data_IF_343129820025
#
_entry.id   IF_343129820025
#
_cell.length_a   1.000
_cell.length_b   1.000
_cell.length_c   1.000
_cell.angle_alpha   90.00
_cell.angle_beta   90.00
_cell.angle_gamma   90.00
#
_symmetry.space_group_name_H-M   'P 1'
#
loop_
_entity.id
_entity.type
_entity.pdbx_description
1 polymer ?
#
# COMPACT_ATOMS: atom_id res chain seq x y z
N UNK A 1 49.83 19.51 50.91
CA UNK A 1 48.14 19.66 50.85
C UNK A 1 47.86 19.44 49.40
N UNK A 2 48.57 20.37 48.09
CA UNK A 2 48.51 20.73 47.00
C UNK A 2 48.26 19.43 45.67
N UNK A 3 49.10 18.61 46.34
CA UNK A 3 49.29 16.95 45.57
C UNK A 3 47.95 16.69 45.25
N UNK A 4 46.76 16.80 45.92
CA UNK A 4 45.93 16.10 46.32
C UNK A 4 45.08 16.37 45.61
N UNK A 5 44.53 17.98 45.38
CA UNK A 5 43.92 18.77 44.25
C UNK A 5 43.91 19.07 43.23
N UNK A 6 45.02 18.60 42.34
CA UNK A 6 45.25 18.70 41.24
C UNK A 6 45.30 17.13 40.52
N UNK A 7 45.06 16.24 41.77
CA UNK A 7 44.91 15.10 41.16
C UNK A 7 43.37 14.65 41.03
N UNK A 8 42.76 15.35 41.71
CA UNK A 8 40.99 15.49 41.80
C UNK A 8 40.63 16.17 40.53
N UNK A 9 41.24 17.40 40.46
CA UNK A 9 40.62 18.17 38.99
C UNK A 9 40.91 17.58 38.13
N UNK A 10 42.07 16.87 37.82
CA UNK A 10 42.42 16.04 36.66
C UNK A 10 41.62 14.80 36.47
N UNK A 11 41.02 13.57 37.38
CA UNK A 11 39.78 12.84 37.45
C UNK A 11 38.78 13.67 37.16
N UNK A 12 38.13 14.62 37.70
CA UNK A 12 37.06 15.57 37.21
C UNK A 12 37.09 16.13 35.97
N UNK A 13 38.19 16.55 35.24
CA UNK A 13 38.32 16.68 34.03
C UNK A 13 38.03 15.26 33.09
N UNK A 14 38.96 14.71 33.66
CA UNK A 14 38.40 12.66 32.87
C UNK A 14 37.64 12.26 33.18
N UNK A 15 36.64 12.65 34.28
CA UNK A 15 35.13 11.98 33.85
C UNK A 15 34.01 12.85 32.88
N UNK A 16 34.32 14.21 33.12
CA UNK A 16 33.70 15.29 32.43
C UNK A 16 34.24 15.11 30.91
N UNK A 17 34.97 14.70 30.62
CA UNK A 17 35.27 14.20 28.99
C UNK A 17 35.26 12.96 28.52
N UNK A 18 35.40 12.32 29.45
CA UNK A 18 34.16 10.86 29.14
C UNK A 18 32.33 10.94 28.94
N UNK A 19 32.09 11.89 30.09
CA UNK A 19 30.70 11.89 29.77
C UNK A 19 30.22 12.94 28.70
N UNK A 20 30.83 13.73 27.97
CA UNK A 20 30.96 14.68 27.03
C UNK A 20 31.06 14.05 25.79
N UNK A 21 32.06 12.50 26.00
CA UNK A 21 32.45 11.42 24.94
C UNK A 21 31.01 10.87 24.99
N UNK A 22 30.51 10.78 25.73
CA UNK A 22 29.03 9.55 26.30
C UNK A 22 28.17 10.18 25.72
N UNK A 23 27.66 11.27 26.04
CA UNK A 23 26.94 12.23 25.59
C UNK A 23 26.71 12.32 24.40
N UNK A 24 27.35 12.36 23.44
CA UNK A 24 27.18 12.00 22.00
C UNK A 24 26.58 10.84 21.18
N UNK A 25 26.60 9.98 21.81
CA UNK A 25 26.17 8.49 21.52
C UNK A 25 25.00 8.47 22.14
N UNK A 26 23.99 9.15 21.84
CA UNK A 26 22.57 8.61 21.93
C UNK A 26 22.07 9.13 20.66
N UNK A 27 22.66 8.34 20.16
CA UNK A 27 21.96 8.21 18.79
C UNK A 27 20.87 6.55 18.91
N UNK A 28 18.99 7.21 19.61
CA UNK A 28 18.30 6.32 19.21
C UNK A 28 18.61 5.22 18.53
N UNK A 29 18.91 3.85 18.28
CA UNK A 29 18.38 2.96 18.07
C UNK A 29 16.84 2.77 17.41
N UNK A 30 16.55 3.71 16.84
CA UNK A 30 15.43 3.44 16.25
C UNK A 30 16.51 3.02 14.51
N UNK A 31 17.01 1.71 14.34
CA UNK A 31 17.18 1.03 13.44
C UNK A 31 16.11 1.16 13.09
N UNK A 32 15.48 2.27 11.63
CA UNK A 32 14.50 2.08 11.39
C UNK A 32 14.72 1.19 10.04
N UNK A 33 13.41 -0.18 10.46
CA UNK A 33 13.94 -1.56 9.68
C UNK A 33 13.83 -1.18 8.68
N UNK A 34 15.36 -0.98 7.28
CA UNK A 34 15.13 -0.69 6.52
C UNK A 34 14.15 -2.04 5.14
N UNK A 35 13.07 -2.02 5.72
CA UNK A 35 11.42 -2.57 4.84
C UNK A 35 10.84 -1.43 3.92
N UNK A 36 10.53 -2.40 3.03
CA UNK A 36 9.79 -1.80 2.05
C UNK A 36 10.85 -1.37 0.42
N UNK A 37 10.61 -1.18 -0.92
CA UNK A 37 10.54 -0.13 -1.70
C UNK A 37 9.66 0.38 -2.28
N UNK A 38 9.97 1.77 -2.13
CA UNK A 38 8.79 2.74 -3.10
C UNK A 38 8.54 1.94 -4.25
N UNK A 39 7.53 1.95 -4.92
CA UNK A 39 7.50 2.02 -6.48
C UNK A 39 7.63 3.56 -7.00
N UNK A 40 8.36 3.24 -8.34
CA UNK A 40 9.13 4.70 -8.91
C UNK A 40 7.52 4.74 -9.77
N UNK A 41 7.15 5.73 -9.49
CA UNK A 41 5.98 6.53 -10.14
C UNK A 41 6.28 5.89 -11.71
N UNK A 42 5.02 5.28 -11.94
CA UNK A 42 4.32 5.27 -13.05
C UNK A 42 3.54 6.24 -13.36
N UNK A 43 4.31 7.04 -14.39
CA UNK A 43 3.12 8.28 -15.31
C UNK A 43 2.90 7.37 -16.55
N UNK A 44 1.72 6.96 -16.89
CA UNK A 44 0.89 7.04 -17.90
C UNK A 44 1.37 6.62 -19.08
N UNK A 45 2.28 7.13 -19.52
CA UNK A 45 3.39 6.96 -20.78
C UNK A 45 3.75 6.35 -20.96
N UNK A 46 4.14 6.19 -22.27
CA UNK A 46 4.75 4.75 -23.23
C UNK A 46 6.43 4.77 -22.62
N UNK A 47 7.08 4.12 -21.64
CA UNK A 47 8.70 3.99 -21.25
C UNK A 47 9.15 2.84 -22.10
N UNK A 48 10.40 3.71 -22.68
CA UNK A 48 11.30 2.85 -23.44
C UNK A 48 12.57 3.27 -22.77
N UNK A 49 13.58 2.37 -21.73
CA UNK A 49 14.54 2.85 -21.24
C UNK A 49 15.89 2.00 -21.59
N UNK A 50 17.25 2.36 -21.54
CA UNK A 50 18.35 1.78 -21.70
C UNK A 50 18.30 1.97 -23.23
N UNK A 51 18.19 3.12 -24.29
CA UNK A 51 18.34 3.87 -25.02
C UNK A 51 19.39 3.87 -25.15
N UNK A 52 20.38 3.52 -26.08
CA UNK A 52 21.95 3.86 -26.34
C UNK A 52 22.29 4.12 -27.63
N UNK A 53 22.74 6.07 -27.53
CA UNK A 53 23.27 6.66 -28.37
C UNK A 53 24.98 7.41 -28.59
N UNK A 54 25.50 7.52 -29.27
CA UNK A 54 26.93 7.40 -29.65
C UNK A 54 26.94 8.34 -30.43
N UNK A 55 27.12 9.97 -30.54
CA UNK A 55 27.03 10.86 -31.99
C UNK A 55 28.17 11.64 -32.25
N UNK A 56 28.53 11.90 -33.01
CA UNK A 56 29.20 12.99 -33.02
C UNK A 56 28.77 14.38 -33.59
N UNK A 57 28.98 15.89 -33.26
CA UNK A 57 28.66 17.33 -33.60
C UNK A 57 29.48 17.88 -33.53
N UNK A 58 29.27 19.58 -34.12
CA UNK A 58 29.95 20.42 -34.48
C UNK A 58 30.91 20.31 -33.21
N UNK A 59 30.30 20.63 -32.17
CA UNK A 59 30.50 20.94 -30.72
C UNK A 59 29.80 20.28 -29.50
N UNK A 60 29.83 20.39 -28.27
CA UNK A 60 29.21 19.63 -27.51
C UNK A 60 27.55 19.51 -27.46
N UNK A 61 27.30 20.72 -27.49
CA UNK A 61 25.65 21.21 -27.55
C UNK A 61 25.41 20.56 -28.70
N UNK A 62 25.63 20.81 -30.00
CA UNK A 62 24.90 19.90 -31.17
C UNK A 62 25.45 18.29 -30.98
N UNK A 63 26.62 18.09 -30.50
CA UNK A 63 26.51 16.83 -30.36
C UNK A 63 25.27 16.27 -28.91
N UNK A 64 25.17 16.80 -28.17
CA UNK A 64 23.87 16.08 -27.26
C UNK A 64 22.60 16.58 -28.16
N UNK A 65 22.49 17.91 -28.83
CA UNK A 65 20.55 17.59 -29.63
C UNK A 65 20.81 16.44 -30.58
N UNK A 66 22.10 16.27 -31.67
CA UNK A 66 21.69 14.78 -32.49
C UNK A 66 21.93 13.81 -31.64
N UNK A 67 22.14 13.35 -30.20
CA UNK A 67 22.13 12.47 -29.65
C UNK A 67 20.48 12.01 -28.96
N UNK A 68 20.00 13.26 -28.65
CA UNK A 68 18.44 13.12 -27.78
C UNK A 68 17.63 13.29 -29.64
N UNK A 69 17.79 13.64 -30.46
CA UNK A 69 17.28 13.43 -31.97
C UNK A 69 17.12 11.88 -32.21
N UNK A 70 18.25 10.91 -32.11
CA UNK A 70 18.95 9.80 -32.20
C UNK A 70 17.94 8.96 -32.03
N UNK A 71 18.30 9.30 -30.08
CA UNK A 71 17.52 8.32 -28.85
C UNK A 71 15.87 8.47 -29.22
N UNK A 72 15.35 9.33 -29.66
CA UNK A 72 13.73 9.52 -29.83
C UNK A 72 13.50 8.43 -31.10
N UNK A 73 14.22 8.53 -32.03
CA UNK A 73 13.99 7.74 -33.48
C UNK A 73 14.24 6.21 -32.85
N UNK A 74 15.24 5.93 -32.11
CA UNK A 74 15.88 4.67 -31.66
C UNK A 74 14.25 4.02 -30.79
N UNK A 75 14.27 4.64 -30.09
CA UNK A 75 13.18 4.50 -28.69
C UNK A 75 11.87 4.18 -29.24
N UNK A 76 11.63 4.62 -30.39
CA UNK A 76 10.44 5.00 -31.11
C UNK A 76 10.09 3.35 -31.73
N UNK A 77 11.25 3.08 -32.23
CA UNK A 77 11.59 1.67 -33.18
C UNK A 77 11.51 0.60 -32.03
N UNK A 78 11.72 0.79 -30.92
CA UNK A 78 11.72 0.04 -30.01
C UNK A 78 10.47 -0.35 -29.08
N UNK A 79 9.83 0.90 -29.21
CA UNK A 79 8.49 0.42 -28.82
C UNK A 79 7.11 0.30 -29.87
N UNK A 80 7.74 0.14 -30.69
CA UNK A 80 7.11 -0.15 -31.75
C UNK A 80 6.81 -1.49 -32.31
N UNK A 81 8.63 -2.25 -32.16
CA UNK A 81 8.78 -3.42 -32.42
C UNK A 81 7.90 -4.69 -30.86
N UNK A 82 8.00 -3.71 -29.52
CA UNK A 82 7.65 -4.02 -28.60
C UNK A 82 5.98 -4.52 -28.48
N UNK A 83 5.20 -3.54 -29.26
CA UNK A 83 3.57 -2.91 -29.62
C UNK A 83 3.25 -3.65 -30.84
N UNK A 84 3.89 -4.34 -31.60
CA UNK A 84 3.56 -4.34 -33.44
C UNK A 84 4.06 -6.36 -33.66
N UNK A 85 4.96 -6.13 -32.84
CA UNK A 85 6.02 -7.32 -33.28
C UNK A 85 7.02 -7.18 -34.67
N UNK A 86 6.84 -5.75 -35.15
CA UNK A 86 7.71 -6.16 -36.66
C UNK A 86 8.27 -4.72 -36.11
N UNK A 87 9.15 -4.08 -37.65
CA UNK A 87 9.76 -3.30 -37.72
C UNK A 87 9.31 -2.03 -38.55
N UNK A 88 9.45 -0.90 -38.02
CA UNK A 88 8.88 0.72 -38.38
C UNK A 88 9.88 1.32 -39.44
N UNK A 89 9.62 1.85 -40.38
CA UNK A 89 10.63 2.72 -41.05
C UNK A 89 10.22 4.35 -40.17
N UNK A 90 9.96 4.22 -38.94
CA UNK A 90 10.08 5.41 -38.38
C UNK A 90 9.27 6.65 -38.41
N UNK A 91 9.52 7.67 -37.54
CA UNK A 91 8.80 8.91 -37.48
C UNK A 91 9.50 9.40 -38.07
N UNK A 92 9.16 11.23 -38.46
CA UNK A 92 9.95 11.89 -38.90
C UNK A 92 10.57 12.81 -37.18
N UNK A 93 11.59 13.50 -37.34
CA UNK A 93 11.66 14.23 -35.91
C UNK A 93 10.99 14.96 -35.63
N UNK A 94 10.15 15.94 -36.14
CA UNK A 94 9.07 17.00 -35.85
C UNK A 94 7.86 16.28 -35.17
N UNK A 95 7.46 15.11 -35.78
CA UNK A 95 6.50 14.22 -35.11
C UNK A 95 6.62 13.20 -33.77
N UNK A 96 8.30 12.97 -34.07
CA UNK A 96 8.83 12.48 -32.54
C UNK A 96 8.94 13.51 -31.70
N UNK A 97 9.05 14.66 -31.76
CA UNK A 97 9.00 16.20 -30.58
C UNK A 97 7.41 16.05 -30.12
N UNK A 98 6.92 16.27 -31.06
CA UNK A 98 5.42 15.82 -30.95
C UNK A 98 4.73 14.85 -30.10
N UNK A 99 5.04 14.14 -29.96
CA UNK A 99 4.80 13.00 -29.13
C UNK A 99 5.84 12.57 -28.14
N UNK A 100 6.95 12.94 -27.80
CA UNK A 100 7.91 12.79 -26.95
C UNK A 100 7.22 13.76 -25.57
N UNK A 101 7.07 12.97 -24.58
CA UNK A 101 6.60 13.61 -22.94
C UNK A 101 7.66 14.13 -22.77
N UNK A 102 8.81 13.54 -22.15
CA UNK A 102 9.96 13.51 -21.57
C UNK A 102 11.14 12.44 -22.23
N UNK A 103 12.84 12.93 -21.31
CA UNK A 103 13.46 12.07 -22.03
C UNK A 103 14.15 12.22 -20.84
N UNK A 104 14.53 10.89 -19.75
CA UNK A 104 15.51 10.59 -18.76
C UNK A 104 16.83 10.35 -19.14
N UNK A 105 17.82 11.49 -18.07
CA UNK A 105 19.46 10.56 -18.36
C UNK A 105 19.51 9.76 -17.58
N UNK A 106 19.78 8.34 -18.05
CA UNK A 106 20.32 7.15 -16.87
C UNK A 106 21.80 7.44 -17.13
N UNK A 107 22.57 7.75 -18.02
CA UNK A 107 24.29 7.85 -18.07
C UNK A 107 24.43 9.20 -18.84
N UNK A 108 25.16 9.84 -18.80
CA UNK A 108 25.58 10.69 -20.11
C UNK A 108 27.23 10.81 -19.94
N UNK A 109 27.55 11.18 -20.68
CA UNK A 109 29.41 11.76 -20.86
C UNK A 109 29.67 12.19 -22.48
N UNK A 110 29.78 13.45 -21.84
CA UNK A 110 29.55 15.28 -22.98
C UNK A 110 31.12 15.29 -23.29
N UNK A 111 31.90 14.74 -24.39
CA UNK A 111 32.63 15.21 -25.42
C UNK A 111 32.88 16.34 -25.92
N UNK A 112 34.06 17.29 -26.15
CA UNK A 112 34.11 18.38 -26.98
C UNK A 112 33.10 18.37 -28.51
N UNK A 113 32.75 17.09 -29.21
CA UNK A 113 32.63 16.45 -30.14
C UNK A 113 31.84 15.81 -30.20
N UNK A 114 31.62 14.88 -28.96
CA UNK A 114 31.02 13.63 -29.11
C UNK A 114 30.09 13.36 -27.93
N UNK A 115 29.15 12.70 -27.75
CA UNK A 115 27.89 12.46 -27.04
C UNK A 115 27.61 10.58 -26.83
N UNK A 116 27.97 10.87 -25.52
CA UNK A 116 27.46 9.15 -25.44
C UNK A 116 26.44 8.47 -24.26
N UNK A 117 25.62 8.77 -24.25
CA UNK A 117 24.68 8.45 -23.04
C UNK A 117 23.53 7.19 -23.24
N UNK A 118 23.11 6.64 -22.12
CA UNK A 118 22.20 5.54 -22.15
C UNK A 118 21.08 6.86 -21.61
N UNK A 119 19.72 7.06 -22.23
CA UNK A 119 18.44 7.61 -22.39
C UNK A 119 17.63 6.88 -21.96
N UNK A 120 16.70 7.11 -21.57
CA UNK A 120 15.08 6.88 -21.38
C UNK A 120 13.91 7.89 -22.42
N UNK A 121 13.45 7.53 -22.89
CA UNK A 121 12.53 7.77 -23.99
C UNK A 121 10.92 7.89 -23.48
N UNK A 122 10.26 9.04 -22.80
CA UNK A 122 8.90 8.80 -22.52
C UNK A 122 7.72 9.45 -23.80
N UNK A 123 7.01 8.84 -24.17
CA UNK A 123 5.96 8.91 -25.45
C UNK A 123 4.46 8.95 -24.41
N UNK A 124 3.81 10.09 -25.10
CA UNK A 124 2.61 10.91 -24.13
C UNK A 124 1.93 9.51 -24.75
N UNK A 125 1.08 8.69 -24.38
CA UNK A 125 0.04 7.67 -24.40
C UNK A 125 -0.59 7.65 -25.99
N UNK A 126 -1.66 8.69 -25.13
CA UNK A 126 -2.90 9.41 -25.81
C UNK A 126 -2.51 9.57 -27.44
N UNK A 127 -1.80 9.95 -27.72
CA UNK A 127 -0.77 10.42 -29.05
C UNK A 127 -0.24 9.15 -29.43
N UNK A 128 0.93 8.99 -28.73
CA UNK A 128 1.48 7.42 -29.37
C UNK A 128 0.98 6.45 -29.37
N UNK A 129 -0.11 6.28 -28.96
CA UNK A 129 -1.11 5.33 -28.89
C UNK A 129 -2.16 5.52 -30.04
N UNK A 130 -2.12 6.33 -30.53
CA UNK A 130 -3.10 7.02 -32.02
C UNK A 130 -2.44 6.66 -33.07
N UNK A 131 -0.96 6.91 -33.33
CA UNK A 131 -0.16 6.42 -34.16
C UNK A 131 0.11 4.64 -34.09
N UNK A 132 0.34 4.03 -33.23
CA UNK A 132 0.75 2.37 -33.44
C UNK A 132 -0.64 2.09 -33.20
N UNK A 133 -1.82 2.54 -33.50
CA UNK A 133 -3.35 1.53 -33.33
C UNK A 133 -3.57 0.98 -32.43
N UNK A 134 -2.78 1.09 -31.32
CA UNK A 134 -2.71 0.49 -30.06
C UNK A 134 -3.97 1.58 -28.89
N UNK A 135 -4.45 2.83 -29.58
CA UNK A 135 -5.53 3.48 -28.67
C UNK A 135 -7.08 3.39 -28.81
N UNK A 136 -7.09 1.91 -29.29
CA UNK A 136 -8.42 1.46 -28.18
C UNK A 136 -8.53 0.70 -27.65
N UNK A 137 -10.18 0.72 -26.79
CA UNK A 137 -10.44 0.29 -25.55
C UNK A 137 -9.87 -0.81 -25.24
N UNK A 138 -8.55 -1.20 -25.15
CA UNK A 138 -7.91 -2.70 -24.10
C UNK A 138 -8.39 -2.61 -23.31
N UNK A 139 -8.84 -3.75 -23.33
CA UNK A 139 -9.68 -4.42 -21.88
C UNK A 139 -8.49 -4.82 -21.42
N UNK A 140 -8.51 -3.68 -20.19
CA UNK A 140 -7.52 -3.06 -18.90
C UNK A 140 -8.02 -4.19 -17.83
N UNK A 141 -7.12 -4.83 -16.89
CA UNK A 141 -7.52 -5.26 -15.60
C UNK A 141 -8.16 -4.13 -14.83
N UNK A 142 -9.36 -4.46 -13.80
CA UNK A 142 -9.46 -3.71 -12.98
C UNK A 142 -8.07 -3.85 -11.89
N UNK A 143 -7.86 -3.06 -10.80
CA UNK A 143 -6.77 -2.69 -10.21
C UNK A 143 -6.68 -4.33 -9.01
N UNK A 144 -5.19 -4.86 -9.11
CA UNK A 144 -4.33 -6.02 -9.02
C UNK A 144 -3.40 -5.57 -7.82
N UNK A 145 -3.36 -6.14 -6.86
CA UNK A 145 -2.66 -6.03 -5.73
C UNK A 145 -1.61 -6.98 -6.32
N UNK A 146 -0.59 -6.95 -5.73
CA UNK A 146 0.58 -7.49 -6.46
C UNK A 146 1.40 -7.77 -4.78
N UNK A 147 1.32 -9.51 -4.62
CA UNK A 147 2.53 -9.84 -3.80
C UNK A 147 3.52 -10.86 -4.03
N UNK A 148 4.09 -10.44 -4.03
CA UNK A 148 5.53 -10.42 -4.79
C UNK A 148 6.05 -11.21 -3.24
N UNK A 149 5.92 -12.65 -3.81
CA UNK A 149 6.44 -14.35 -2.80
C UNK A 149 7.99 -14.46 -3.42
N UNK A 150 9.49 -14.50 -2.65
CA UNK A 150 10.41 -14.42 -3.24
C UNK A 150 11.02 -15.50 -1.79
N UNK A 151 10.86 -17.17 -2.93
CA UNK A 151 11.59 -18.59 -2.10
C UNK A 151 12.96 -18.00 -2.29
N UNK A 152 14.05 -17.74 -0.91
CA UNK A 152 15.44 -18.23 -0.87
C UNK A 152 15.87 -18.33 0.64
N UNK A 153 16.76 -19.64 -0.03
CA UNK A 153 17.54 -20.73 1.05
C UNK A 153 16.28 -21.72 1.74
N UNK A 154 15.18 -21.44 1.13
CA UNK A 154 14.01 -22.28 1.49
C UNK A 154 13.05 -21.45 2.60
N UNK A 155 13.41 -20.58 2.83
CA UNK A 155 12.06 -19.86 3.12
C UNK A 155 11.80 -18.34 2.46
N UNK A 156 10.24 -18.12 2.71
CA UNK A 156 9.60 -17.50 1.68
C UNK A 156 9.33 -15.87 2.59
N UNK A 157 9.60 -15.38 1.47
CA UNK A 157 9.76 -13.81 2.14
C UNK A 157 8.83 -12.65 1.16
N UNK A 158 7.73 -11.93 1.86
CA UNK A 158 7.17 -10.68 0.79
C UNK A 158 7.64 -9.57 0.99
N UNK A 159 7.84 -8.97 2.58
CA UNK A 159 7.72 -7.65 2.88
C UNK A 159 8.23 -7.69 4.19
N UNK A 160 8.53 -8.81 4.92
CA UNK A 160 9.53 -8.67 6.31
C UNK A 160 10.85 -8.47 6.01
N UNK A 161 11.56 -8.20 4.90
CA UNK A 161 12.95 -7.91 4.75
C UNK A 161 12.96 -7.34 3.25
N UNK A 162 13.59 -6.36 2.92
CA UNK A 162 14.05 -5.92 1.37
C UNK A 162 14.75 -7.02 0.47
N UNK A 163 13.76 -7.62 -0.46
CA UNK A 163 14.50 -8.37 -1.18
C UNK A 163 14.44 -8.17 -3.01
N UNK A 164 15.51 -8.21 -3.23
CA UNK A 164 15.91 -8.53 -5.07
C UNK A 164 14.28 -8.34 -5.88
N UNK A 165 13.23 -9.66 -5.33
CA UNK A 165 12.40 -9.74 -5.82
C UNK A 165 11.07 -8.26 -5.92
N UNK A 166 11.45 -7.51 -4.60
CA UNK A 166 10.37 -6.24 -4.38
C UNK A 166 11.07 -5.20 -5.44
N UNK A 167 12.44 -5.28 -5.16
CA UNK A 167 13.38 -4.14 -5.68
C UNK A 167 13.02 -3.78 -6.73
N UNK A 168 12.55 -5.02 -7.79
CA UNK A 168 12.56 -5.37 -9.25
C UNK A 168 11.13 -5.06 -9.50
N UNK A 169 10.59 -5.29 -8.44
CA UNK A 169 8.84 -4.63 -8.96
C UNK A 169 8.38 -2.97 -8.66
N UNK A 170 8.93 -2.80 -7.53
CA UNK A 170 9.57 -1.30 -7.56
C UNK A 170 9.75 -0.16 -8.49
N UNK A 171 11.12 -0.94 -9.57
CA UNK A 171 11.53 -0.25 -10.38
C UNK A 171 10.92 -0.97 -12.22
N UNK A 172 9.93 -1.81 -11.81
CA UNK A 172 9.06 -1.99 -12.76
C UNK A 172 8.28 -0.87 -13.15
N UNK A 173 8.31 -0.16 -14.51
CA UNK A 173 7.11 0.42 -15.25
C UNK A 173 6.16 -0.25 -15.60
N UNK A 174 5.00 -0.07 -15.09
CA UNK A 174 3.31 -0.50 -14.97
C UNK A 174 2.66 0.51 -16.57
N UNK A 175 3.30 1.06 -16.52
CA UNK A 175 2.32 2.66 -17.47
C UNK A 175 1.77 1.19 -18.80
N UNK A 176 3.07 0.53 -19.80
CA UNK A 176 2.21 -0.10 -20.71
C UNK A 176 1.43 -0.76 -20.47
N UNK A 177 1.53 -1.70 -19.29
CA UNK A 177 0.95 -2.64 -19.57
C UNK A 177 -0.71 -2.50 -19.77
N UNK A 178 -1.07 -3.87 -19.74
CA UNK A 178 -3.24 -3.83 -19.53
C UNK A 178 -3.44 -4.31 -18.35
N UNK A 179 -2.38 -5.11 -17.23
CA UNK A 179 -2.56 -5.21 -16.15
C UNK A 179 -2.96 -3.80 -15.20
N UNK A 180 -3.42 -3.46 -14.26
CA UNK A 180 -3.31 -2.38 -13.37
C UNK A 180 -2.35 -2.69 -12.49
N UNK A 181 -1.42 -2.50 -11.92
CA UNK A 181 -0.68 -3.34 -10.39
C UNK A 181 -0.59 -2.49 -9.49
N UNK A 182 -1.13 -2.94 -8.59
CA UNK A 182 -1.48 -2.22 -7.14
C UNK A 182 -0.43 -2.54 -6.60
N UNK A 183 0.83 -1.53 -5.83
CA UNK A 183 2.59 -2.15 -5.53
C UNK A 183 2.25 -1.51 -3.88
N UNK A 184 1.95 -2.28 -3.05
CA UNK A 184 2.34 -1.83 -1.90
C UNK A 184 3.71 -1.86 -1.81
N UNK A 185 4.35 -0.67 -1.09
CA UNK A 185 5.73 -0.38 -0.93
C UNK A 185 6.20 -1.22 0.09
N UNK A 186 5.88 -1.35 1.30
CA UNK A 186 5.99 -2.38 2.37
C UNK A 186 6.39 -1.75 3.24
N UNK A 187 5.40 -0.86 3.62
CA UNK A 187 5.72 0.00 5.40
C UNK A 187 5.56 -1.37 6.79
N UNK A 188 5.62 -0.98 7.89
CA UNK A 188 5.40 -1.82 8.77
C UNK A 188 4.28 -2.78 9.34
N UNK A 189 2.93 -1.49 8.81
CA UNK A 189 1.95 -2.42 8.43
C UNK A 189 1.18 -3.33 7.39
N UNK A 190 1.69 -2.48 6.19
CA UNK A 190 1.94 -3.65 5.72
C UNK A 190 2.21 -5.19 4.90
N UNK A 191 3.42 -5.33 6.26
CA UNK A 191 4.38 -5.90 6.04
C UNK A 191 3.86 -7.21 6.96
N UNK A 192 2.49 -6.69 8.11
CA UNK A 192 2.21 -7.78 8.68
C UNK A 192 1.26 -8.15 8.40
N UNK A 193 0.15 -7.51 7.40
CA UNK A 193 -0.61 -8.21 6.67
C UNK A 193 -0.11 -9.00 5.60
N UNK A 194 0.72 -8.60 4.77
CA UNK A 194 1.36 -9.06 3.44
C UNK A 194 2.12 -10.21 3.85
N UNK A 195 1.84 -10.98 3.78
CA UNK A 195 3.11 -12.34 4.39
C UNK A 195 2.86 -13.14 3.54
N UNK A 196 4.43 -14.39 3.43
CA UNK A 196 4.33 -15.40 2.40
C UNK A 196 2.85 -15.84 2.70
N UNK A 197 2.55 -16.54 4.00
CA UNK A 197 1.52 -17.39 4.83
C UNK A 197 0.19 -16.71 3.90
N UNK A 198 -0.27 -15.45 3.45
CA UNK A 198 -1.33 -14.94 3.44
C UNK A 198 -1.81 -15.10 2.07
N UNK A 199 -1.06 -15.79 1.01
CA UNK A 199 -1.04 -16.29 -0.07
C UNK A 199 -2.00 -17.39 -0.31
N UNK A 200 -1.57 -18.37 1.01
CA UNK A 200 -2.73 -19.45 1.01
C UNK A 200 -3.28 -19.57 1.60
N UNK A 201 -3.82 -18.30 2.20
CA UNK A 201 -5.27 -18.12 3.16
C UNK A 201 -5.88 -18.07 2.00
N UNK A 202 -7.52 -19.21 1.71
CA UNK A 202 -8.18 -19.21 0.79
C UNK A 202 -9.33 -17.87 1.05
N UNK A 203 -9.51 -17.23 2.34
CA UNK A 203 -10.44 -16.67 3.24
C UNK A 203 -10.93 -15.34 2.84
N UNK A 204 -12.35 -15.47 1.56
CA UNK A 204 -12.21 -14.12 1.06
C UNK A 204 -12.79 -12.90 1.79
N UNK A 205 -13.34 -13.39 3.12
CA UNK A 205 -13.21 -12.11 4.01
C UNK A 205 -12.39 -11.53 4.61
N UNK A 206 -11.48 -12.18 4.64
CA UNK A 206 -9.75 -11.38 5.14
C UNK A 206 -9.64 -10.82 3.79
N UNK A 207 -9.03 -11.42 2.72
CA UNK A 207 -8.63 -10.79 1.58
C UNK A 207 -9.31 -9.45 1.40
N UNK A 208 -11.04 -9.44 1.41
CA UNK A 208 -11.90 -8.46 0.82
C UNK A 208 -11.21 -7.16 1.71
N UNK A 209 -10.68 -7.58 3.23
CA UNK A 209 -10.33 -6.44 4.50
C UNK A 209 -9.10 -5.29 3.92
N UNK A 210 -8.12 -6.51 3.53
CA UNK A 210 -6.61 -6.37 2.55
C UNK A 210 -7.32 -5.31 1.51
N UNK A 211 -8.00 -5.94 0.49
CA UNK A 211 -7.94 -5.38 -0.79
C UNK A 211 -8.68 -3.99 -1.07
N UNK A 212 -9.53 -3.68 0.22
CA UNK A 212 -10.53 -2.43 0.42
C UNK A 212 -9.46 -1.78 0.86
N UNK A 213 -8.10 -2.21 1.94
CA UNK A 213 -7.45 -1.37 2.18
C UNK A 213 -6.37 -0.66 1.64
N UNK A 214 -6.09 -1.35 0.33
CA UNK A 214 -5.22 -1.17 -0.99
C UNK A 214 -5.53 -0.43 -1.93
N UNK A 215 -6.83 -0.81 -1.86
CA UNK A 215 -7.93 -0.52 -3.29
C UNK A 215 -8.40 -0.54 -4.43
N UNK A 216 -7.44 -2.13 -4.30
CA UNK A 216 -7.29 -3.08 -4.95
C UNK A 216 -8.77 -4.05 -5.34
N UNK A 217 -9.31 -4.43 -6.27
CA UNK A 217 -9.92 -5.55 -6.78
C UNK A 217 -10.05 -6.55 -6.59
N UNK A 218 -8.60 -7.51 -7.01
CA UNK A 218 -8.11 -8.98 -6.96
C UNK A 218 -6.88 -8.68 -6.40
N UNK A 219 -5.95 -10.19 -6.57
CA UNK A 219 -4.72 -10.01 -6.06
C UNK A 219 -3.85 -11.10 -6.96
N UNK A 220 -2.96 -10.81 -7.51
CA UNK A 220 -1.87 -11.66 -8.43
C UNK A 220 -0.58 -11.73 -7.03
N UNK A 221 -0.11 -12.96 -7.10
CA UNK A 221 0.72 -13.57 -6.55
C UNK A 221 2.21 -13.82 -7.69
N UNK A 222 2.91 -13.23 -7.68
CA UNK A 222 3.96 -13.59 -8.39
C UNK A 222 5.27 -13.98 -7.83
N UNK A 223 5.26 -15.26 -7.83
CA UNK A 223 6.06 -16.23 -7.43
C UNK A 223 7.46 -16.03 -7.72
N UNK A 224 8.59 -15.80 -7.23
CA UNK A 224 10.05 -16.41 -7.57
C UNK A 224 10.78 -17.38 -6.30
N UNK A 225 11.60 -18.69 -7.30
CA UNK A 225 11.91 -19.12 -6.40
C UNK A 225 13.28 -19.43 -7.08
N UNK A 226 14.15 -19.09 -6.54
CA UNK A 226 16.13 -19.16 -6.47
C UNK A 226 16.99 -20.23 -5.91
N UNK A 227 17.20 -21.12 -6.69
CA UNK A 227 18.38 -21.41 -6.75
C UNK A 227 19.33 -21.27 -6.84
N UNK A 228 20.65 -21.62 -6.12
CA UNK A 228 22.00 -21.12 -6.37
C UNK A 228 22.88 -22.38 -5.88
N UNK A 229 23.83 -23.26 -7.50
CA UNK A 229 24.12 -24.06 -7.84
C UNK A 229 25.55 -24.53 -6.27
N UNK A 230 26.29 -22.88 -5.91
CA UNK A 230 27.15 -22.45 -5.11
C UNK A 230 27.09 -21.35 -5.04
N UNK A 231 28.24 -20.82 -3.58
CA UNK A 231 27.95 -19.45 -3.25
C UNK A 231 28.60 -18.76 -4.90
N UNK A 232 27.94 -17.52 -5.05
CA UNK A 232 28.64 -16.86 -6.33
C UNK A 232 28.44 -17.20 -7.41
N UNK A 233 27.81 -18.96 -7.85
CA UNK A 233 27.55 -19.46 -8.75
C UNK A 233 26.23 -19.49 -9.19
N UNK A 234 26.07 -19.74 -10.65
CA UNK A 234 24.70 -19.59 -11.54
C UNK A 234 23.35 -20.04 -10.81
N UNK A 235 22.62 -19.10 -10.70
CA UNK A 235 21.21 -18.89 -10.27
C UNK A 235 19.97 -19.34 -10.96
N UNK A 236 19.12 -20.00 -11.15
CA UNK A 236 17.96 -20.51 -11.43
C UNK A 236 17.30 -20.11 -10.56
N UNK A 237 16.36 -19.16 -11.62
CA UNK A 237 14.99 -18.71 -11.24
C UNK A 237 13.79 -19.31 -11.53
N UNK A 238 13.03 -19.86 -11.05
CA UNK A 238 11.90 -20.25 -11.21
C UNK A 238 10.79 -19.20 -10.83
N UNK A 239 9.80 -18.55 -11.68
CA UNK A 239 8.91 -17.74 -12.12
C UNK A 239 7.52 -18.85 -11.96
N UNK A 240 6.72 -17.85 -11.19
CA UNK A 240 5.25 -18.79 -11.28
C UNK A 240 4.28 -17.27 -10.81
N UNK A 241 3.38 -17.38 -12.44
CA UNK A 241 2.22 -16.81 -11.99
C UNK A 241 1.16 -17.30 -11.09
N UNK A 242 0.72 -16.52 -10.55
CA UNK A 242 -0.93 -17.09 -9.52
C UNK A 242 -2.01 -15.51 -9.54
N UNK A 243 -3.00 -16.36 -9.22
CA UNK A 243 -3.45 -15.13 -8.69
C UNK A 243 -5.09 -15.71 -7.97
N UNK A 244 -5.68 -14.52 -7.71
CA UNK A 244 -6.66 -14.92 -6.46
C UNK A 244 -6.38 -15.12 -5.23
N UNK A 245 -7.45 -15.19 -4.31
CA UNK A 245 -7.62 -15.28 -3.15
C UNK A 245 -7.29 -17.06 -2.75
N UNK A 246 -7.63 -17.86 -4.09
CA UNK A 246 -7.92 -19.35 -4.50
C UNK A 246 -6.42 -19.73 -4.59
N UNK A 247 -5.20 -18.35 -4.79
CA UNK A 247 -3.72 -18.85 -5.33
C UNK A 247 -3.46 -19.58 -6.94
N UNK A 248 -4.92 -19.35 -7.83
CA UNK A 248 -4.58 -20.11 -8.64
C UNK A 248 -3.56 -19.95 -9.29
N UNK A 249 -3.18 -21.48 -10.52
CA UNK A 249 -2.17 -21.27 -11.10
C UNK A 249 -2.51 -20.72 -12.69
N UNK A 250 -1.43 -19.85 -13.58
CA UNK A 250 -1.43 -19.60 -14.51
C UNK A 250 -0.76 -20.25 -15.41
N UNK A 251 0.53 -19.61 -14.90
CA UNK A 251 1.38 -20.57 -15.87
C UNK A 251 3.09 -20.58 -14.90
N UNK A 252 4.48 -20.67 -15.62
CA UNK A 252 5.51 -20.92 -14.71
C UNK A 252 6.50 -20.84 -15.86
N UNK A 253 7.93 -20.44 -15.66
CA UNK A 253 9.14 -20.45 -16.68
C UNK A 253 10.35 -20.46 -15.71
N UNK A 254 11.57 -20.49 -16.23
CA UNK A 254 12.59 -20.38 -15.97
C UNK A 254 13.70 -19.55 -16.31
N UNK A 255 14.67 -18.58 -15.44
CA UNK A 255 15.63 -17.82 -15.89
C UNK A 255 16.97 -18.53 -15.35
N UNK A 256 18.02 -18.32 -16.13
CA UNK A 256 18.91 -18.96 -15.68
C UNK A 256 19.97 -17.76 -15.64
N UNK A 257 20.79 -17.33 -14.59
CA UNK A 257 22.19 -16.62 -14.96
C UNK A 257 23.21 -17.13 -14.47
N UNK A 258 24.45 -16.93 -15.16
CA UNK A 258 25.47 -17.46 -14.53
C UNK A 258 26.34 -17.18 -13.22
N UNK A 259 25.80 -15.91 -13.07
CA UNK A 259 26.49 -15.04 -11.63
C UNK A 259 25.64 -15.25 -11.21
N UNK A 260 25.94 -14.29 -9.64
CA UNK A 260 24.77 -14.07 -8.58
C UNK A 260 24.63 -13.13 -8.59
N UNK A 261 25.42 -11.70 -8.94
CA UNK A 261 25.58 -10.50 -9.45
C UNK A 261 24.43 -10.44 -10.41
N UNK A 262 23.95 -10.91 -11.54
CA UNK A 262 23.01 -11.00 -12.63
C UNK A 262 21.50 -11.02 -12.03
N UNK A 263 21.72 -11.67 -11.07
CA UNK A 263 20.42 -11.76 -10.15
C UNK A 263 19.03 -10.71 -10.69
N UNK A 264 19.75 -9.60 -10.43
CA UNK A 264 18.95 -8.28 -10.39
C UNK A 264 18.08 -8.23 -12.28
N UNK A 265 18.92 -8.04 -13.07
CA UNK A 265 18.69 -8.67 -14.25
C UNK A 265 17.85 -9.38 -14.67
N UNK A 266 17.98 -10.72 -14.09
CA UNK A 266 16.86 -11.67 -14.28
C UNK A 266 15.48 -11.25 -13.65
N UNK A 267 15.68 -10.74 -12.75
CA UNK A 267 14.21 -10.35 -11.86
C UNK A 267 13.68 -9.66 -12.61
N UNK A 268 13.87 -8.48 -13.30
CA UNK A 268 13.51 -7.03 -14.26
C UNK A 268 13.16 -8.28 -15.46
N UNK A 269 13.73 -8.90 -16.03
CA UNK A 269 13.40 -9.70 -17.25
C UNK A 269 12.21 -10.56 -17.03
N UNK A 270 12.21 -11.66 -15.67
CA UNK A 270 11.33 -12.12 -14.90
C UNK A 270 9.68 -11.03 -14.91
N UNK A 271 9.88 -10.03 -14.79
CA UNK A 271 8.86 -9.03 -14.45
C UNK A 271 8.20 -8.66 -16.06
N UNK A 272 9.22 -8.46 -16.89
CA UNK A 272 8.04 -8.30 -18.07
C UNK A 272 8.06 -9.68 -18.76
N UNK A 273 8.56 -11.17 -18.51
CA UNK A 273 7.68 -12.26 -18.91
C UNK A 273 6.44 -12.48 -17.73
N UNK A 274 6.25 -12.13 -16.83
CA UNK A 274 4.92 -12.27 -15.87
C UNK A 274 4.08 -11.39 -16.93
N UNK A 275 4.22 -10.15 -16.84
CA UNK A 275 3.38 -9.50 -17.38
C UNK A 275 2.81 -9.62 -18.39
N UNK A 276 3.61 -10.20 -19.52
CA UNK A 276 3.35 -10.72 -20.81
C UNK A 276 2.01 -12.05 -20.87
N UNK A 277 2.42 -12.64 -19.90
CA UNK A 277 1.74 -13.50 -19.22
C UNK A 277 -0.14 -13.58 -18.33
N UNK A 278 -0.04 -12.15 -17.44
CA UNK A 278 -0.25 -11.68 -16.63
C UNK A 278 -1.81 -11.04 -17.82
N UNK A 279 -1.35 -10.17 -19.15
CA UNK A 279 -1.90 -9.88 -19.88
C UNK A 279 -2.60 -10.79 -20.81
N UNK A 280 -1.95 -12.14 -21.29
CA UNK A 280 -2.20 -13.04 -21.84
C UNK A 280 -3.57 -13.79 -21.29
N UNK A 281 -3.53 -13.48 -19.59
CA UNK A 281 -4.50 -14.56 -19.05
C UNK A 281 -5.43 -13.60 -19.22
N UNK A 282 -5.64 -12.11 -19.13
CA UNK A 282 -7.10 -11.16 -19.43
C UNK A 282 -7.34 -11.58 -20.26
N UNK A 283 -6.61 -11.24 -21.53
CA UNK A 283 -7.14 -11.57 -22.68
C UNK A 283 -8.44 -12.86 -23.16
N UNK A 284 -7.56 -14.17 -22.86
CA UNK A 284 -8.24 -15.11 -22.50
C UNK A 284 -9.46 -15.25 -21.33
N UNK A 285 -9.79 -14.54 -20.47
CA UNK A 285 -11.04 -14.39 -19.89
C UNK A 285 -10.30 -15.14 -18.76
N UNK A 286 -9.19 -15.36 -17.97
CA UNK A 286 -8.63 -16.34 -17.23
C UNK A 286 -8.81 -15.07 -15.95
N UNK A 287 -8.07 -14.75 -16.03
CA UNK A 287 -8.26 -13.09 -15.10
C UNK A 287 -9.40 -12.71 -14.98
N UNK A 288 -10.21 -12.87 -13.75
CA UNK A 288 -11.63 -12.45 -13.48
C UNK A 288 -11.61 -12.12 -12.18
N UNK A 289 -12.03 -10.55 -11.99
CA UNK A 289 -12.29 -10.53 -10.44
C UNK A 289 -13.53 -11.59 -10.16
N UNK A 290 -13.14 -12.09 -8.92
CA UNK A 290 -13.87 -12.63 -7.80
C UNK A 290 -15.18 -11.83 -7.61
N UNK A 291 -16.10 -12.48 -7.78
CA UNK A 291 -17.76 -11.85 -7.53
C UNK A 291 -17.95 -12.06 -5.92
N UNK A 292 -17.01 -12.75 -5.58
CA UNK A 292 -17.99 -12.71 -4.08
C UNK A 292 -16.77 -11.72 -2.86
N UNK A 293 -15.53 -10.93 -3.99
CA UNK A 293 -14.90 -9.71 -3.54
C UNK A 293 -15.62 -8.61 -3.42
N UNK A 294 -16.94 -8.15 -4.72
CA UNK A 294 -17.59 -7.17 -4.91
C UNK A 294 -18.63 -6.91 -3.72
N UNK A 295 -18.73 -6.11 -3.35
CA UNK A 295 -19.80 -6.08 -2.78
C UNK A 295 -20.97 -5.68 -2.78
N UNK A 296 -21.94 -6.08 -3.69
CA UNK A 296 -23.63 -5.75 -4.16
C UNK A 296 -23.81 -4.81 -3.40
N UNK A 297 -24.47 -3.80 -3.10
CA UNK A 297 -24.95 -2.63 -2.28
C UNK A 297 -25.11 -3.04 -1.07
N UNK A 298 -24.95 -2.28 0.15
CA UNK A 298 -25.62 -2.59 1.57
C UNK A 298 -27.04 -2.74 1.03
N UNK A 299 -27.57 -3.43 1.85
CA UNK A 299 -29.18 -3.46 1.74
C UNK A 299 -30.24 -2.51 1.54
N UNK A 300 -30.44 -2.77 0.45
CA UNK A 300 -31.59 -1.56 -0.02
C UNK A 300 -32.85 -1.39 1.20
N UNK A 301 -32.56 -0.81 2.17
CA UNK A 301 -33.60 -0.69 2.85
C UNK A 301 -35.17 -0.49 2.46
N UNK A 302 -34.89 0.52 1.12
CA UNK A 302 -36.28 0.39 0.86
C UNK A 302 -37.06 -0.36 0.12
N UNK A 303 -36.20 -1.86 -0.56
CA UNK A 303 -36.60 -2.52 -0.62
C UNK A 303 -37.32 -4.08 0.42
N UNK A 304 -36.83 -2.98 1.75
CA UNK A 304 -37.66 -4.48 2.55
C UNK A 304 -39.19 -3.76 3.15
N UNK A 305 -40.17 -4.71 1.97
CA UNK A 305 -41.61 -4.25 2.24
C UNK A 305 -41.92 -4.69 3.55
N UNK A 306 -42.16 -3.48 4.43
CA UNK A 306 -42.99 -3.51 6.01
C UNK A 306 -44.02 -4.27 6.18
N UNK A 307 -44.91 -3.82 4.73
CA UNK A 307 -45.89 -4.91 4.55
C UNK A 307 -45.66 -6.82 5.50
N UNK A 308 -44.36 -7.01 5.02
CA UNK A 308 -43.92 -8.55 5.36
C UNK A 308 -44.39 -8.99 6.62
N UNK A 309 -43.73 -8.09 7.47
CA UNK A 309 -43.53 -8.02 8.68
C UNK A 309 -44.99 -7.62 9.89
N UNK A 310 -46.28 -7.59 9.21
CA UNK A 310 -47.21 -7.01 10.42
C UNK A 310 -47.95 -9.10 9.93
N UNK A 311 -47.28 -9.46 11.39
CA UNK A 311 -47.92 -10.62 11.93
C UNK A 311 -49.19 -10.77 12.37
N UNK A 312 -50.71 -10.78 11.83
CA UNK A 312 -51.50 -10.26 12.07
C UNK A 312 -51.95 -10.66 13.78
N UNK A 313 -52.81 -9.75 14.00
CA UNK A 313 -53.58 -9.26 15.23
C UNK A 313 -54.26 -10.48 15.84
N UNK A 314 -54.12 -12.11 15.54
CA UNK A 314 -55.28 -12.75 15.65
C UNK A 314 -54.79 -14.02 16.36
N UNK A 315 -53.79 -13.49 17.08
CA UNK A 315 -53.93 -15.01 18.69
C UNK A 315 -54.21 -14.20 19.88
N UNK A 316 -55.27 -13.39 20.06
CA UNK A 316 -55.79 -13.27 21.22
C UNK A 316 -57.20 -14.24 21.22
N UNK A 317 -57.37 -14.23 23.07
CA UNK A 317 -58.51 -15.21 23.13
C UNK A 317 -58.10 -16.99 22.74
N UNK A 318 -57.67 -17.65 23.78
CA UNK A 318 -59.03 -18.61 24.95
C UNK A 318 -58.52 -19.23 26.12
N UNK A 319 -58.20 -18.42 26.86
CA UNK A 319 -57.94 -18.56 28.73
C UNK A 319 -58.59 -20.10 28.88
N UNK A 320 -58.00 -21.37 29.23
CA UNK A 320 -58.58 -22.27 29.90
C UNK A 320 -57.45 -23.23 31.13
N UNK A 321 -56.99 -22.55 31.92
CA UNK A 321 -56.78 -23.34 33.26
C UNK A 321 -56.15 -25.08 33.13
N UNK A 322 -54.94 -24.58 34.02
CA UNK A 322 -54.52 -25.92 34.68
C UNK A 322 -53.67 -27.15 34.22
N UNK A 323 -52.48 -27.54 34.41
CA UNK A 323 -51.49 -26.97 35.98
C UNK A 323 -50.07 -27.73 35.54
N UNK A 324 -49.35 -26.63 36.28
CA UNK A 324 -47.93 -26.93 36.91
C UNK A 324 -46.40 -27.02 35.89
N UNK A 325 -45.46 -26.47 35.10
CA UNK A 325 -44.53 -26.20 36.35
C UNK A 325 -42.89 -25.40 35.72
N UNK A 326 -43.17 -24.32 36.18
CA UNK A 326 -41.74 -23.80 37.02
C UNK A 326 -41.55 -22.45 36.13
N UNK A 327 -41.80 -21.82 37.42
CA UNK A 327 -41.42 -20.66 38.46
C UNK A 327 -40.60 -19.39 37.58
N UNK A 328 -40.09 -18.35 38.44
CA UNK A 328 -40.53 -16.65 37.65
C UNK A 328 -39.61 -15.70 37.84
N UNK A 329 -39.64 -14.81 36.98
CA UNK A 329 -38.85 -13.71 36.78
C UNK A 329 -39.48 -12.61 37.73
N UNK A 330 -39.01 -11.72 38.97
CA UNK A 330 -39.69 -10.72 39.96
C UNK A 330 -38.72 -10.29 40.55
N UNK A 331 -38.18 -9.31 40.56
CA UNK A 331 -38.30 -7.61 40.25
C UNK A 331 -37.90 -7.36 42.03
N UNK A 332 -36.90 -5.84 42.13
CA UNK A 332 -36.94 -5.50 43.39
C UNK A 332 -35.36 -5.37 44.25
N UNK A 333 -34.64 -4.36 43.80
CA UNK A 333 -34.13 -3.15 45.35
C UNK A 333 -33.35 -4.17 46.55
N UNK A 334 -31.99 -3.83 45.60
CA UNK A 334 -31.00 -2.52 46.85
C UNK A 334 -30.47 -3.31 48.22
N UNK A 335 -29.17 -3.50 48.37
CA UNK A 335 -28.21 -2.51 49.35
C UNK A 335 -27.58 -3.62 50.28
N UNK A 336 -26.29 -3.76 49.91
CA UNK A 336 -25.23 -3.99 50.88
C UNK A 336 -24.74 -5.40 51.48
N UNK A 337 -23.68 -5.97 51.02
CA UNK A 337 -22.36 -6.64 51.38
C UNK A 337 -22.23 -7.52 50.93
N UNK A 338 -20.81 -8.18 49.94
CA UNK A 338 -20.02 -9.02 50.26
C UNK A 338 -19.91 -9.52 48.59
N UNK A 339 -18.54 -9.70 48.45
CA UNK A 339 -18.41 -9.57 46.81
C UNK A 339 -18.31 -10.84 45.83
N UNK A 340 -18.83 -10.74 44.87
CA UNK A 340 -18.46 -11.57 43.81
C UNK A 340 -18.56 -10.66 42.16
N UNK A 341 -18.16 -11.06 41.30
CA UNK A 341 -17.62 -10.57 40.09
C UNK A 341 -18.70 -11.02 39.45
N UNK A 342 -19.52 -10.23 38.63
CA UNK A 342 -20.49 -10.87 37.51
C UNK A 342 -20.11 -10.55 36.33
N UNK A 343 -20.55 -11.11 35.30
CA UNK A 343 -19.82 -11.12 33.83
C UNK A 343 -21.01 -10.63 33.26
N UNK A 344 -20.52 -8.99 32.64
CA UNK A 344 -21.88 -8.26 31.64
C UNK A 344 -21.37 -9.11 30.13
N UNK A 345 -22.47 -9.04 29.42
CA UNK A 345 -22.03 -9.12 27.80
C UNK A 345 -21.34 -7.96 27.43
N UNK A 346 -20.82 -8.45 26.36
CA UNK A 346 -19.36 -7.72 25.80
C UNK A 346 -20.36 -6.65 24.81
N UNK A 347 -20.82 -5.34 24.96
CA UNK A 347 -20.91 -4.20 24.27
C UNK A 347 -20.35 -3.79 23.56
N UNK A 348 -20.79 -3.96 22.36
CA UNK A 348 -20.30 -3.97 20.84
C UNK A 348 -19.52 -2.46 21.24
N UNK A 349 -18.36 -2.65 19.96
CA UNK A 349 -17.42 -1.53 19.77
C UNK A 349 -17.64 -1.20 18.07
N UNK A 350 -17.94 0.36 18.16
CA UNK A 350 -17.92 0.95 17.14
C UNK A 350 -17.07 2.18 16.83
N UNK A 351 -16.81 2.23 15.91
CA UNK A 351 -15.82 3.06 14.86
C UNK A 351 -16.40 4.29 14.76
N UNK A 352 -16.01 5.63 15.80
CA UNK A 352 -16.80 7.16 15.10
C UNK A 352 -15.71 7.82 14.78
N UNK A 353 -16.37 8.25 13.65
CA UNK A 353 -15.52 9.81 13.48
C UNK A 353 -15.47 10.90 13.89
N UNK A 354 -14.77 11.45 14.54
CA UNK A 354 -14.37 12.75 15.62
C UNK A 354 -13.75 14.12 15.15
N UNK A 355 -14.72 15.12 14.12
CA UNK A 355 -13.70 16.63 14.03
C UNK A 355 -13.52 17.01 15.24
N UNK A 356 -11.98 18.02 15.10
CA UNK A 356 -11.96 18.66 16.19
C UNK A 356 -10.81 19.92 15.76
N UNK A 357 -10.70 20.72 16.38
CA UNK A 357 -9.93 21.69 15.95
C UNK A 357 -8.39 22.12 16.14
N UNK A 358 -7.25 21.97 15.44
CA UNK A 358 -6.13 21.65 15.70
C UNK A 358 -5.81 22.73 15.18
N UNK A 359 -5.33 23.66 16.08
CA UNK A 359 -4.35 25.38 16.13
C UNK A 359 -2.69 24.80 15.72
N UNK A 360 -2.84 24.37 16.20
CA UNK A 360 -1.13 24.20 16.78
C UNK A 360 -0.68 22.07 17.27
N UNK A 361 0.75 21.97 16.97
CA UNK A 361 1.09 20.72 16.66
C UNK A 361 0.76 20.15 18.14
N UNK A 362 0.67 20.99 19.17
CA UNK A 362 0.36 20.17 20.56
C UNK A 362 -1.51 20.09 21.12
N UNK A 363 -1.67 20.85 19.89
CA UNK A 363 -3.55 20.48 20.14
C UNK A 363 -3.67 19.19 19.68
N UNK A 364 -3.35 18.51 18.85
CA UNK A 364 -3.10 16.96 18.43
C UNK A 364 -3.11 15.94 19.72
N UNK A 365 -2.19 15.97 20.46
CA UNK A 365 -2.14 15.03 21.71
C UNK A 365 -2.93 15.51 22.78
N UNK A 366 -3.59 16.70 23.04
CA UNK A 366 -4.05 17.41 23.81
C UNK A 366 -5.57 16.83 23.17
N UNK A 367 -5.61 16.59 22.40
CA UNK A 367 -7.25 16.30 21.76
C UNK A 367 -7.45 14.58 21.96
N UNK A 368 -6.37 14.00 21.70
CA UNK A 368 -6.00 12.56 21.63
C UNK A 368 -6.16 11.91 23.14
N UNK A 369 -5.22 12.43 24.13
CA UNK A 369 -5.35 12.37 25.73
C UNK A 369 -6.71 12.35 26.03
N UNK A 370 -7.34 13.83 25.95
CA UNK A 370 -8.71 14.04 26.72
C UNK A 370 -9.61 13.45 26.16
N UNK A 371 -9.47 12.29 24.51
CA UNK A 371 -10.59 11.67 24.02
C UNK A 371 -10.41 10.32 24.73
N UNK A 372 -9.41 10.11 24.95
CA UNK A 372 -8.71 8.54 25.75
C UNK A 372 -9.30 8.49 26.89
N UNK A 373 -9.37 9.54 27.56
CA UNK A 373 -9.52 9.84 28.59
C UNK A 373 -11.45 9.01 29.52
N UNK A 374 -11.94 9.45 28.43
CA UNK A 374 -13.37 9.40 28.27
C UNK A 374 -13.66 7.38 28.62
N UNK A 375 -14.42 7.64 29.68
CA UNK A 375 -14.73 5.98 29.95
C UNK A 375 -15.37 5.26 28.87
N UNK A 376 -14.91 4.21 28.27
CA UNK A 376 -15.49 3.32 27.16
C UNK A 376 -14.50 3.59 26.18
N UNK A 377 -13.77 4.58 25.86
CA UNK A 377 -12.99 4.78 25.19
C UNK A 377 -11.84 3.55 24.74
N UNK A 378 -11.96 2.93 23.89
CA UNK A 378 -10.99 2.12 23.38
C UNK A 378 -9.66 2.19 23.02
N UNK A 379 -9.70 2.98 22.02
CA UNK A 379 -8.78 4.18 21.10
C UNK A 379 -9.32 5.12 20.60
N UNK A 380 -8.32 6.27 20.72
CA UNK A 380 -8.64 7.57 19.98
C UNK A 380 -7.13 7.67 19.23
N UNK A 381 -7.03 7.80 17.89
CA UNK A 381 -6.29 8.28 17.06
C UNK A 381 -6.24 8.93 15.79
N UNK A 382 -5.99 9.90 15.69
CA UNK A 382 -6.10 11.26 14.46
C UNK A 382 -5.98 10.23 13.04
N UNK A 383 -6.62 10.13 12.44
CA UNK A 383 -6.84 9.92 10.93
C UNK A 383 -6.35 10.49 9.88
N UNK A 384 -6.76 11.81 10.17
CA UNK A 384 -6.48 12.61 8.83
C UNK A 384 -5.80 14.12 10.21
N UNK A 385 -4.68 14.98 9.65
CA UNK A 385 -4.55 15.80 10.29
C UNK A 385 -3.80 17.13 9.45
N UNK A 386 -4.78 18.11 10.12
CA UNK A 386 -4.88 19.45 9.43
C UNK A 386 -3.82 20.23 10.17
N UNK A 387 -2.90 20.82 10.60
CA UNK A 387 -2.52 22.27 10.98
C UNK A 387 -3.25 23.07 10.58
N UNK A 388 -3.51 23.89 11.29
CA UNK A 388 -4.27 25.22 11.73
C UNK A 388 -5.80 24.90 11.20
N UNK A 389 -5.95 23.72 10.98
CA UNK A 389 -7.62 23.59 10.48
C UNK A 389 -8.11 22.30 11.20
N UNK A 390 -9.32 22.02 11.03
CA UNK A 390 -10.05 21.21 11.51
C UNK A 390 -9.21 19.59 10.72
N UNK A 391 -9.06 18.45 12.20
CA UNK A 391 -8.07 17.22 12.20
C UNK A 391 -9.55 16.28 12.30
N UNK A 392 -9.36 15.00 12.37
CA UNK A 392 -10.38 13.96 12.01
C UNK A 392 -9.40 13.25 12.67
N UNK A 393 -9.88 12.47 14.22
CA UNK A 393 -9.76 11.49 14.45
C UNK A 393 -10.88 10.35 14.85
N UNK A 394 -10.30 9.19 14.52
CA UNK A 394 -10.58 8.00 14.82
C UNK A 394 -10.60 7.26 16.30
N UNK A 395 -12.22 7.29 16.93
CA UNK A 395 -12.60 6.71 17.94
C UNK A 395 -13.33 5.07 18.25
N UNK A 396 -12.43 4.54 18.92
CA UNK A 396 -13.42 2.89 18.94
C UNK A 396 -13.84 3.31 20.46
N UNK A 397 -15.05 3.20 20.16
CA UNK A 397 -16.14 3.35 21.67
C UNK A 397 -17.06 2.17 22.25
N UNK A 398 -16.97 1.46 23.04
CA UNK A 398 -17.84 0.62 23.57
C UNK A 398 -19.02 1.29 24.30
N UNK A 399 -20.53 1.39 23.28
CA UNK A 399 -21.63 1.94 23.38
C UNK A 399 -21.91 2.34 21.90
N UNK A 400 -22.77 3.20 22.34
CA UNK A 400 -23.51 4.13 21.40
C UNK A 400 -23.03 5.49 20.94
N UNK A 401 -23.31 6.03 19.60
CA UNK A 401 -22.59 7.42 19.06
C UNK A 401 -23.24 8.68 20.52
N UNK A 402 -24.53 8.21 21.18
CA UNK A 402 -25.37 9.87 21.72
C UNK A 402 -24.41 9.47 23.02
N UNK A 403 -24.12 8.29 23.51
CA UNK A 403 -23.26 7.96 24.96
C UNK A 403 -21.78 8.89 24.88
N UNK A 404 -21.26 8.38 23.50
CA UNK A 404 -19.86 9.43 23.53
C UNK A 404 -20.55 10.41 23.39
N UNK A 405 -21.07 11.12 23.19
CA UNK A 405 -21.06 12.83 23.06
C UNK A 405 -21.52 13.20 24.21
N UNK A 406 -22.51 12.50 24.56
CA UNK A 406 -22.71 12.75 26.34
C UNK A 406 -21.70 13.07 27.39
N UNK A 407 -20.64 11.75 27.08
CA UNK A 407 -19.61 11.53 27.84
C UNK A 407 -18.49 13.04 27.47
N UNK A 408 -18.78 13.05 26.12
CA UNK A 408 -17.65 14.47 25.57
C UNK A 408 -17.57 15.77 26.50
N UNK A 409 -19.36 16.03 26.39
CA UNK A 409 -20.06 17.28 26.66
C UNK A 409 -19.78 16.85 28.40
N UNK A 410 -19.92 16.01 29.11
CA UNK A 410 -18.99 16.03 30.61
C UNK A 410 -17.80 16.54 30.97
N UNK A 411 -17.17 16.55 29.70
CA UNK A 411 -15.76 16.51 29.52
C UNK A 411 -15.58 18.32 29.29
N UNK A 412 -16.62 18.78 29.13
CA UNK A 412 -16.68 20.10 28.67
C UNK A 412 -16.17 20.12 27.17
N UNK A 413 -16.30 19.23 26.43
CA UNK A 413 -16.53 20.16 25.03
C UNK A 413 -17.91 19.99 24.60
N UNK A 414 -17.76 21.51 23.55
CA UNK A 414 -18.87 21.40 22.82
C UNK A 414 -19.15 20.50 22.04
N UNK A 415 -20.03 19.65 21.84
CA UNK A 415 -20.47 18.24 20.55
C UNK A 415 -21.48 18.78 19.86
N UNK A 416 -21.14 18.71 18.53
CA UNK A 416 -22.13 18.59 17.65
C UNK A 416 -22.45 17.41 16.89
N UNK A 417 -23.45 16.76 16.53
CA UNK A 417 -23.90 15.30 16.44
C UNK A 417 -24.09 15.48 14.82
N UNK A 418 -23.65 14.54 14.01
CA UNK A 418 -24.06 14.73 12.63
C UNK A 418 -24.31 12.93 12.22
N UNK A 419 -24.63 12.68 11.10
CA UNK A 419 -24.90 11.05 11.11
C UNK A 419 -23.30 10.36 10.76
N UNK A 420 -23.45 9.69 12.18
CA UNK A 420 -22.25 8.89 12.06
C UNK A 420 -20.58 9.48 12.51
N UNK A 421 -20.89 10.69 12.71
CA UNK A 421 -19.75 12.09 13.12
C UNK A 421 -19.91 12.77 14.00
N UNK A 422 -19.24 13.24 14.89
CA UNK A 422 -19.06 14.15 15.89
C UNK A 422 -18.22 15.34 15.71
N UNK A 423 -18.57 16.66 15.97
CA UNK A 423 -17.71 17.63 15.57
C UNK A 423 -17.45 18.03 16.93
N UNK A 424 -16.09 18.40 17.87
CA UNK A 424 -15.96 18.80 18.88
C UNK A 424 -15.59 19.64 19.01
N UNK A 425 -15.23 20.92 19.54
CA UNK A 425 -14.66 22.39 19.89
C UNK A 425 -14.65 22.37 21.75
N UNK A 426 -13.62 23.31 21.87
CA UNK A 426 -13.98 23.77 23.60
C UNK A 426 -14.56 24.89 23.65
N UNK A 427 -15.42 24.86 24.87
CA UNK A 427 -15.46 25.90 25.10
C UNK A 427 -14.86 26.70 26.09
N UNK A 428 -13.94 27.73 24.69
CA UNK A 428 -12.98 28.57 25.75
C UNK A 428 -11.76 29.30 24.71
N UNK A 429 -11.92 28.90 23.29
CA UNK A 429 -10.71 29.84 22.16
C UNK A 429 -12.03 29.80 21.19
#
# INVERSE_FOLDING_TARGET
>A
MSFLSDFRIKIAAAVAVVTMLAGTVVYAQLEGTERGVAPLASTGDFEVMGVEVDVHGDNAVDARKKGWEEAQRKAWQMLYKRTQGGETAGLPDDRLNTIVSAIIIEQEQIGPKRYIATLGVMFDRARAGSILGVGGRRLRSPPLLVLPVMWSGGSAQVFESRTEWQKAWARFSSGDSVIDYVRPYGSDSESLVLTAGQANRPSRRWWRNILDQFGAADVIIPIVRLTYKYPGGPVTGRFTARYGPDNRFIDSFTLKVSRSEDVAKMMDQGIARLDNIYSSALSRGVLKTDKSLIIEDPFNLDELDLEDFNLDDDLAVETGESDASAIPVGTISASETGGETPVTAPAAIISISLQFDTPDVGAVGRGESSVRSIPGVTSASTSSLALGGVSVMSVNYRGDISTLAQALRAQGWQVQQGAGALRISRSGQ
#
